data_IF_315176264858
#
_entry.id   IF_315176264858
#
_cell.length_a   1.000
_cell.length_b   1.000
_cell.length_c   1.000
_cell.angle_alpha   90.00
_cell.angle_beta   90.00
_cell.angle_gamma   90.00
#
_symmetry.space_group_name_H-M   'P 1'
#
loop_
_entity.id
_entity.type
_entity.pdbx_description
1 polymer ?
#
# COMPACT_ATOMS: atom_id res chain seq x y z
N UNK A 1 -8.61 -15.64 -13.67
CA UNK A 1 -8.59 -15.89 -12.06
C UNK A 1 -7.73 -14.37 -11.50
N UNK A 2 -9.07 -14.07 -10.37
CA UNK A 2 -8.72 -13.15 -10.01
C UNK A 2 -7.06 -12.55 -8.59
N UNK A 3 -6.81 -11.49 -8.71
CA UNK A 3 -5.57 -11.07 -7.41
C UNK A 3 -5.92 -12.02 -6.18
N UNK A 4 -7.14 -11.95 -5.90
CA UNK A 4 -7.62 -12.99 -4.48
C UNK A 4 -7.87 -14.09 -4.48
N UNK A 5 -7.75 -14.84 -5.67
CA UNK A 5 -7.52 -16.15 -5.58
C UNK A 5 -6.48 -17.23 -5.27
N UNK A 6 -5.45 -16.00 -5.37
CA UNK A 6 -3.89 -16.10 -5.09
C UNK A 6 -3.72 -16.74 -3.08
N UNK A 7 -3.00 -17.29 -2.72
CA UNK A 7 -2.03 -17.85 -1.66
C UNK A 7 -1.58 -16.27 -1.51
N UNK A 8 -1.10 -15.99 -0.19
CA UNK A 8 -0.01 -15.08 0.40
C UNK A 8 1.72 -15.19 -0.14
N UNK A 9 1.73 -16.78 -0.27
CA UNK A 9 2.84 -17.68 -0.55
C UNK A 9 2.55 -17.47 -2.09
N UNK A 10 1.81 -17.53 -3.05
CA UNK A 10 1.84 -17.06 -4.49
C UNK A 10 1.64 -15.72 -4.77
N UNK A 11 1.27 -14.93 -4.05
CA UNK A 11 1.43 -13.03 -4.10
C UNK A 11 3.07 -12.73 -4.25
N UNK A 12 3.59 -13.78 -2.77
CA UNK A 12 5.45 -13.12 -2.95
C UNK A 12 6.13 -13.28 -3.86
N UNK A 13 5.69 -14.77 -4.28
CA UNK A 13 5.99 -15.56 -5.53
C UNK A 13 6.50 -14.97 -6.75
N UNK A 14 5.29 -14.25 -6.87
CA UNK A 14 4.62 -13.00 -8.28
C UNK A 14 5.26 -12.52 -8.12
N UNK A 15 6.03 -11.14 -6.75
CA UNK A 15 6.55 -10.32 -6.97
C UNK A 15 7.41 -9.34 -7.74
N UNK A 16 8.47 -10.82 -8.15
CA UNK A 16 9.81 -10.41 -8.55
C UNK A 16 9.66 -10.85 -10.59
N UNK A 17 8.46 -11.11 -10.89
CA UNK A 17 7.99 -11.08 -12.08
C UNK A 17 6.96 -9.95 -12.40
N UNK A 18 6.63 -9.07 -11.58
CA UNK A 18 5.74 -7.86 -12.20
C UNK A 18 6.54 -7.14 -12.72
N UNK A 19 5.46 -6.18 -13.74
CA UNK A 19 6.27 -5.25 -14.39
C UNK A 19 6.86 -4.07 -13.77
N UNK A 20 8.14 -3.11 -13.70
CA UNK A 20 8.35 -2.50 -13.18
C UNK A 20 7.29 -1.22 -13.27
N UNK A 21 6.74 -0.20 -12.08
CA UNK A 21 5.96 0.55 -11.85
C UNK A 21 6.17 1.87 -13.03
N UNK A 22 5.28 2.88 -13.45
CA UNK A 22 5.60 4.45 -13.06
C UNK A 22 4.58 4.66 -12.07
N UNK A 23 5.00 6.38 -11.85
CA UNK A 23 4.21 6.63 -10.79
C UNK A 23 2.67 7.17 -11.21
N UNK A 24 2.61 7.31 -12.08
CA UNK A 24 1.08 7.53 -12.76
C UNK A 24 0.05 5.99 -12.76
N UNK A 25 0.91 4.96 -12.36
CA UNK A 25 0.08 3.43 -11.74
C UNK A 25 -0.50 3.94 -10.77
N UNK A 26 -0.16 4.91 -9.65
CA UNK A 26 -0.76 5.00 -8.03
C UNK A 26 -1.36 6.15 -8.27
N UNK A 27 -1.27 6.82 -9.34
CA UNK A 27 -1.91 8.52 -9.00
C UNK A 27 -3.79 8.05 -9.30
N UNK A 28 -4.36 8.56 -8.23
CA UNK A 28 -5.88 8.49 -8.30
C UNK A 28 -6.34 7.52 -7.17
N UNK A 29 -6.99 6.86 -6.42
CA UNK A 29 -7.78 6.75 -5.66
C UNK A 29 -8.24 5.10 -5.72
N UNK A 30 -7.44 4.48 -4.81
CA UNK A 30 -7.78 3.42 -4.42
C UNK A 30 -8.23 2.57 -3.42
N UNK A 31 -9.35 1.45 -3.32
CA UNK A 31 -9.63 0.34 -2.32
C UNK A 31 -8.29 -0.48 -2.27
N UNK A 32 -8.25 -0.67 -0.93
CA UNK A 32 -7.17 -1.69 -0.17
C UNK A 32 -8.15 -2.80 -0.37
N UNK A 33 -7.53 -4.43 -0.31
CA UNK A 33 -8.02 -5.55 0.41
C UNK A 33 -7.10 -6.43 0.74
N UNK A 34 -7.49 -7.28 1.39
CA UNK A 34 -6.55 -8.21 1.93
C UNK A 34 -7.07 -9.79 1.23
N UNK A 35 -5.92 -10.29 1.02
CA UNK A 35 -5.90 -11.79 0.48
C UNK A 35 -5.87 -12.40 1.25
N UNK A 36 -6.70 -13.57 1.33
CA UNK A 36 -6.44 -14.75 2.27
C UNK A 36 -7.86 -14.95 3.23
N UNK A 37 -8.43 -15.13 3.82
CA UNK A 37 -9.64 -15.21 4.68
C UNK A 37 -9.05 -14.70 5.93
N UNK A 38 -8.00 -15.22 6.58
CA UNK A 38 -7.67 -14.82 7.89
C UNK A 38 -7.03 -13.42 8.45
N UNK A 39 -6.22 -12.93 7.30
CA UNK A 39 -6.14 -11.55 6.98
C UNK A 39 -7.06 -10.89 6.56
N UNK A 40 -7.98 -10.93 5.34
CA UNK A 40 -9.48 -10.19 5.98
C UNK A 40 -10.57 -10.23 7.19
N UNK A 41 -10.42 -11.05 8.27
CA UNK A 41 -10.28 -10.91 9.65
C UNK A 41 -9.87 -10.28 10.43
N UNK A 42 -8.87 -10.29 10.70
CA UNK A 42 -7.64 -9.60 11.61
C UNK A 42 -7.03 -8.43 11.25
N UNK A 43 -7.16 -8.36 10.02
CA UNK A 43 -5.61 -6.78 9.71
C UNK A 43 -6.76 -5.66 9.70
N UNK A 44 -8.17 -5.70 9.76
CA UNK A 44 -8.87 -4.74 10.00
C UNK A 44 -9.39 -4.07 11.61
N UNK A 45 -8.94 -5.32 12.38
CA UNK A 45 -8.81 -4.65 13.70
C UNK A 45 -7.71 -4.45 14.30
N UNK A 46 -6.35 -5.16 13.77
CA UNK A 46 -5.18 -4.63 13.62
C UNK A 46 -4.96 -3.20 13.15
N UNK A 47 -5.08 -2.84 12.38
CA UNK A 47 -5.29 -1.34 11.76
C UNK A 47 -6.53 -0.42 12.15
N UNK A 48 -7.05 -0.85 13.02
CA UNK A 48 -8.10 0.33 14.24
C UNK A 48 -7.47 0.44 15.25
N UNK A 49 -6.44 -0.88 15.63
CA UNK A 49 -5.72 -0.57 17.37
C UNK A 49 -4.12 0.49 16.91
N UNK A 50 -4.33 0.78 15.50
CA UNK A 50 -3.05 1.66 14.80
C UNK A 50 -3.51 2.89 14.44
N UNK A 51 -4.50 3.04 14.55
CA UNK A 51 -5.04 4.61 14.06
C UNK A 51 -5.39 4.56 12.91
N UNK A 52 -5.94 3.39 12.41
CA UNK A 52 -6.68 3.16 10.69
C UNK A 52 -7.75 1.99 11.28
N UNK A 53 -9.00 3.22 11.83
CA UNK A 53 -10.52 2.07 12.10
C UNK A 53 -11.09 2.48 10.57
N UNK A 54 -11.70 1.20 9.89
CA UNK A 54 -12.35 1.46 8.74
C UNK A 54 -11.62 1.53 7.70
N UNK A 55 -10.36 1.39 7.45
CA UNK A 55 -9.30 1.67 6.32
C UNK A 55 -10.34 1.45 5.22
N UNK A 56 -10.29 2.21 4.28
CA UNK A 56 -10.97 1.98 2.90
C UNK A 56 -9.52 1.68 1.91
N UNK A 57 -8.39 2.26 1.98
CA UNK A 57 -7.10 2.66 1.32
C UNK A 57 -6.66 3.93 1.48
N UNK A 58 -6.72 4.58 -0.27
CA UNK A 58 -5.27 5.95 0.03
C UNK A 58 -5.80 6.29 -1.36
N UNK A 59 -5.34 7.61 -1.62
CA UNK A 59 -5.19 8.41 -2.63
C UNK A 59 -4.52 8.86 -2.76
N UNK A 60 -3.58 9.17 -4.13
CA UNK A 60 -2.24 9.64 -4.30
C UNK A 60 -2.57 11.10 -5.35
N UNK A 61 -2.03 11.86 -5.34
CA UNK A 61 -1.73 13.01 -6.36
C UNK A 61 -0.76 13.63 -6.95
N UNK A 62 -0.39 13.71 -8.05
CA UNK A 62 1.15 14.17 -8.32
C UNK A 62 1.51 15.88 -7.99
N UNK A 63 2.93 16.50 -7.30
CA UNK A 63 2.94 17.93 -6.96
C UNK A 63 3.37 18.60 -8.04
N UNK A 64 2.85 19.74 -8.52
CA UNK A 64 3.41 20.47 -9.31
C UNK A 64 4.89 20.99 -8.85
N UNK A 65 5.32 21.05 -7.66
CA UNK A 65 6.39 21.09 -7.39
C UNK A 65 7.90 19.35 -7.61
N UNK A 66 7.44 18.93 -7.82
CA UNK A 66 8.04 17.43 -8.36
C UNK A 66 7.63 16.51 -8.61
N UNK A 67 7.73 16.16 -10.29
CA UNK A 67 6.91 15.55 -10.90
C UNK A 67 7.50 13.31 -10.81
N UNK A 68 8.82 13.87 -9.57
CA UNK A 68 8.86 12.36 -9.28
C UNK A 68 8.56 12.25 -8.00
N UNK A 69 7.51 12.56 -7.31
CA UNK A 69 6.72 12.44 -5.93
C UNK A 69 5.51 12.62 -6.07
N UNK A 70 4.64 11.87 -5.52
CA UNK A 70 3.37 12.07 -5.14
C UNK A 70 3.22 12.44 -3.73
N UNK A 71 1.62 13.06 -3.67
CA UNK A 71 1.85 13.16 -2.55
C UNK A 71 0.35 12.42 -2.03
N UNK A 72 0.48 11.81 -1.06
CA UNK A 72 -0.90 10.67 -0.89
C UNK A 72 -1.10 10.74 0.61
N UNK A 73 -2.57 10.47 0.97
CA UNK A 73 -3.05 10.26 2.39
C UNK A 73 -4.11 8.60 2.21
N UNK A 74 -4.09 8.21 3.96
CA UNK A 74 -4.87 6.88 3.81
C UNK A 74 -6.57 7.86 3.89
N UNK A 75 -7.27 6.79 3.28
CA UNK A 75 -8.82 6.87 3.49
C UNK A 75 -9.29 6.04 4.51
N UNK A 76 -9.96 6.61 5.23
CA UNK A 76 -11.12 5.80 6.08
C UNK A 76 -12.68 5.96 5.43
N UNK A 77 -13.36 4.83 5.68
CA UNK A 77 -14.82 5.26 5.72
C UNK A 77 -15.25 5.78 7.23
N UNK A 78 -16.31 6.48 6.76
CA UNK A 78 -17.04 7.24 7.38
C UNK A 78 -18.04 6.01 8.47
N UNK A 79 -18.71 5.95 9.56
CA UNK A 79 -19.14 5.51 10.58
C UNK A 79 -20.37 4.83 10.09
N UNK A 80 -21.13 5.48 9.45
CA UNK A 80 -22.34 5.19 8.94
C UNK A 80 -22.36 4.41 7.59
N UNK A 81 -21.14 4.01 6.66
CA UNK A 81 -20.35 3.73 5.77
C UNK A 81 -20.10 4.56 4.50
N UNK A 82 -20.72 6.21 4.69
CA UNK A 82 -21.23 6.74 3.65
C UNK A 82 -19.91 7.75 3.65
N UNK A 83 -19.11 8.32 2.53
CA UNK A 83 -18.13 9.44 2.52
C UNK A 83 -16.85 9.03 2.77
N UNK A 84 -15.62 9.33 2.88
CA UNK A 84 -14.40 9.07 2.90
C UNK A 84 -13.23 10.35 3.62
N UNK A 85 -13.00 10.14 4.94
CA UNK A 85 -12.45 10.94 4.98
C UNK A 85 -10.29 11.10 5.06
N UNK A 86 -9.85 11.68 5.08
CA UNK A 86 -8.45 11.66 4.51
C UNK A 86 -7.67 11.61 5.55
N UNK A 87 -6.68 10.96 6.09
CA UNK A 87 -5.62 10.69 7.53
C UNK A 87 -4.34 10.32 6.89
N UNK A 88 -3.10 10.47 7.74
CA UNK A 88 -1.99 9.83 7.86
C UNK A 88 -1.07 10.38 6.43
N UNK A 89 -0.88 11.42 5.77
CA UNK A 89 0.26 11.85 5.05
C UNK A 89 1.01 11.30 4.73
N UNK A 90 1.22 10.68 3.26
CA UNK A 90 2.29 9.50 2.83
C UNK A 90 2.88 11.17 1.70
N UNK A 91 4.21 10.03 1.12
CA UNK A 91 4.44 10.57 -0.19
C UNK A 91 4.58 9.14 -0.78
N UNK A 92 4.75 8.96 -1.96
CA UNK A 92 4.96 7.99 -2.98
C UNK A 92 6.34 8.31 -3.59
N UNK A 93 6.98 7.31 -4.59
CA UNK A 93 7.99 7.98 -5.29
C UNK A 93 8.64 6.33 -6.15
N UNK A 94 9.10 6.31 -7.18
CA UNK A 94 9.89 5.01 -8.07
C UNK A 94 10.98 5.04 -6.82
N UNK A 95 11.25 3.63 -6.59
CA UNK A 95 12.67 3.68 -6.01
C UNK A 95 12.97 1.70 -5.82
N UNK A 96 14.31 1.63 -5.30
CA UNK A 96 15.00 0.23 -5.32
C UNK A 96 13.49 -0.56 -4.00
N UNK A 97 13.08 -1.83 -4.19
CA UNK A 97 12.28 -2.69 -3.77
C UNK A 97 13.09 -3.26 -2.91
N UNK A 98 12.49 -3.01 -1.38
CA UNK A 98 13.06 -4.62 -0.57
C UNK A 98 13.30 -5.85 -0.40
N UNK A 99 12.19 -6.27 -1.39
CA UNK A 99 12.28 -7.63 -1.33
C UNK A 99 13.24 -7.89 -2.31
N UNK A 100 13.45 -7.33 -3.45
CA UNK A 100 14.33 -8.12 -4.37
C UNK A 100 15.48 -6.35 -5.15
N UNK A 101 15.09 -5.93 -4.67
CA UNK A 101 15.81 -4.52 -5.02
C UNK A 101 15.42 -4.00 -6.85
N UNK A 102 14.62 -4.65 -7.75
CA UNK A 102 14.12 -4.02 -8.52
C UNK A 102 13.06 -2.94 -7.86
N UNK A 103 12.79 -1.97 -9.18
CA UNK A 103 11.85 -0.97 -9.08
C UNK A 103 10.71 -0.84 -8.52
N UNK A 104 9.91 -0.42 -7.77
CA UNK A 104 8.79 -0.16 -7.13
C UNK A 104 7.99 0.79 -6.75
N UNK A 105 6.69 1.01 -6.39
CA UNK A 105 6.18 2.41 -5.76
C UNK A 105 6.33 2.17 -4.64
N UNK A 106 7.53 3.24 -3.89
CA UNK A 106 7.70 3.20 -2.39
C UNK A 106 6.83 4.26 -1.89
N UNK A 107 5.91 4.14 -1.06
CA UNK A 107 5.15 4.90 -0.33
C UNK A 107 5.01 4.35 1.19
N UNK A 108 6.28 5.87 1.83
CA UNK A 108 6.74 6.52 3.21
C UNK A 108 5.97 7.21 3.96
N UNK A 109 5.75 7.18 4.94
CA UNK A 109 5.40 8.19 6.05
C UNK A 109 6.40 8.86 6.39
N UNK A 110 6.14 10.00 6.82
CA UNK A 110 6.89 11.40 7.31
C UNK A 110 7.94 10.94 8.65
N UNK A 111 8.63 11.04 8.96
CA UNK A 111 9.50 10.79 10.02
C UNK A 111 8.58 11.05 11.30
N UNK A 112 7.75 12.03 11.63
CA UNK A 112 7.30 12.37 12.58
C UNK A 112 5.91 11.57 12.81
N UNK A 113 5.62 10.92 11.48
CA UNK A 113 4.20 10.31 11.83
C UNK A 113 4.14 9.37 12.75
N UNK A 114 2.37 9.53 13.83
CA UNK A 114 2.03 8.20 14.63
C UNK A 114 3.07 6.94 14.65
N UNK A 115 3.25 6.21 15.76
CA UNK A 115 4.32 4.87 15.93
C UNK A 115 2.82 3.82 15.02
N UNK A 116 2.94 2.64 14.25
CA UNK A 116 4.31 2.05 14.46
C UNK A 116 4.22 3.04 12.40
N UNK A 117 3.66 4.31 12.03
CA UNK A 117 3.65 4.40 10.47
C UNK A 117 5.26 5.03 10.01
N UNK A 118 5.79 5.53 10.67
CA UNK A 118 6.80 6.06 10.76
C UNK A 118 7.41 5.11 10.35
N UNK A 119 7.65 3.81 10.54
CA UNK A 119 8.41 3.23 10.29
C UNK A 119 7.57 1.84 8.79
N UNK A 120 6.38 1.91 8.77
CA UNK A 120 5.94 1.85 7.64
C UNK A 120 6.32 2.03 6.18
N UNK A 121 6.80 1.13 5.29
CA UNK A 121 7.02 1.00 3.95
C UNK A 121 6.09 0.15 3.30
N UNK A 122 4.77 0.43 2.28
CA UNK A 122 4.51 0.13 1.48
C UNK A 122 4.90 -0.29 -0.07
N UNK A 123 5.33 -1.30 -0.30
CA UNK A 123 5.75 -1.19 -1.79
C UNK A 123 4.63 -1.79 -3.17
N UNK A 124 4.51 -1.20 -4.34
CA UNK A 124 3.86 -1.58 -5.35
C UNK A 124 4.09 -1.79 -6.18
N UNK A 125 3.85 -3.06 -6.90
CA UNK A 125 3.93 -3.76 -8.73
C UNK A 125 2.56 -3.35 -9.12
N UNK A 126 2.22 -2.89 -10.69
CA UNK A 126 0.88 -3.36 -11.15
C UNK A 126 0.93 -4.75 -11.28
N UNK A 127 -0.22 -5.10 -11.27
CA UNK A 127 -0.77 -6.35 -11.29
C UNK A 127 -1.64 -6.42 -12.71
N UNK A 128 -2.37 -5.66 -13.30
CA UNK A 128 -3.05 -5.30 -14.32
C UNK A 128 -3.11 -3.91 -14.13
N UNK A 129 -4.07 -3.33 -15.24
CA UNK A 129 -3.88 -1.74 -15.43
C UNK A 129 -4.62 -0.96 -14.08
N UNK A 130 -5.72 -1.49 -13.67
CA UNK A 130 -6.46 -1.10 -12.56
C UNK A 130 -6.08 -1.79 -10.93
N UNK A 131 -4.93 -2.25 -10.79
CA UNK A 131 -4.77 -3.65 -9.62
C UNK A 131 -3.22 -3.88 -9.98
N UNK A 132 -2.75 -3.10 -8.43
CA UNK A 132 -1.57 -3.08 -7.74
C UNK A 132 -1.34 -4.21 -6.51
N UNK A 133 -0.48 -4.97 -6.93
CA UNK A 133 -0.04 -6.14 -6.28
C UNK A 133 1.06 -4.89 -4.72
N UNK A 134 0.42 -4.68 -3.51
CA UNK A 134 1.48 -3.98 -2.54
C UNK A 134 2.12 -4.84 -1.71
N UNK A 135 2.85 -4.79 -1.10
CA UNK A 135 3.67 -5.42 -0.10
C UNK A 135 3.96 -4.47 1.07
N UNK A 136 3.73 -4.46 2.25
CA UNK A 136 3.98 -3.88 3.89
C UNK A 136 5.08 -4.26 4.28
N UNK A 137 6.51 -3.43 4.17
CA UNK A 137 7.27 -3.93 4.81
C UNK A 137 7.41 -2.96 6.47
N UNK A 138 7.92 -3.69 7.51
CA UNK A 138 8.50 -2.88 8.81
C UNK A 138 9.85 -2.54 8.52
N UNK A 139 10.30 -1.22 7.93
CA UNK A 139 11.24 -0.36 7.69
C UNK A 139 12.52 0.22 8.85
N UNK A 140 12.99 -0.97 9.35
CA UNK A 140 13.79 -0.42 11.10
C UNK A 140 15.07 -1.66 10.87
N UNK A 141 16.19 -1.41 11.53
CA UNK A 141 16.71 -2.29 11.66
C UNK A 141 17.07 -3.37 12.15
N UNK A 142 16.71 -4.83 11.68
CA UNK A 142 16.48 -6.10 12.09
C UNK A 142 15.30 -6.80 11.30
N UNK A 143 14.26 -5.68 11.25
CA UNK A 143 13.06 -6.27 10.53
C UNK A 143 12.91 -6.07 9.10
N UNK A 144 13.97 -5.41 8.50
CA UNK A 144 14.07 -5.37 6.91
C UNK A 144 14.02 -6.55 6.44
N UNK A 145 14.03 -8.01 7.12
CA UNK A 145 14.51 -8.94 6.44
C UNK A 145 13.43 -9.91 6.50
N UNK A 146 12.04 -9.33 7.48
CA UNK A 146 11.18 -10.04 7.72
C UNK A 146 10.25 -10.24 5.96
N UNK A 147 9.56 -11.26 5.50
CA UNK A 147 8.84 -11.06 4.08
C UNK A 147 7.70 -10.11 4.25
N UNK A 148 7.74 -9.07 3.36
CA UNK A 148 6.25 -7.61 3.51
C UNK A 148 5.20 -8.47 3.19
N UNK A 149 4.71 -8.60 3.47
CA UNK A 149 2.77 -8.79 3.66
C UNK A 149 2.06 -8.66 2.75
N UNK A 150 1.61 -9.07 2.02
CA UNK A 150 0.59 -8.69 0.75
C UNK A 150 -0.42 -8.20 0.87
N UNK A 151 -1.11 -7.35 0.14
CA UNK A 151 -2.71 -7.03 -0.16
C UNK A 151 -2.64 -6.01 -1.88
N UNK A 152 -3.58 -6.07 -1.78
CA UNK A 152 -4.26 -5.54 -2.85
C UNK A 152 -4.41 -3.89 -3.09
N UNK A 153 -4.35 -3.04 -3.87
CA UNK A 153 -5.00 -1.79 -4.22
C UNK A 153 -5.58 -1.93 -5.96
N UNK A 154 -7.25 -1.47 -5.61
CA UNK A 154 -7.90 -2.02 -6.91
C UNK A 154 -8.40 -0.41 -7.27
N UNK A 155 -8.11 0.52 -8.25
CA UNK A 155 -8.20 1.55 -8.41
C UNK A 155 -9.82 1.69 -8.37
N UNK A 156 -10.52 3.05 -8.18
CA UNK A 156 -12.14 3.49 -8.26
C UNK A 156 -12.34 4.70 -8.91
N UNK A 157 -11.31 5.27 -9.26
CA UNK A 157 -11.36 6.41 -10.15
C UNK A 157 -10.29 6.66 -11.55
#
# INVERSE_FOLDING_TARGET
MTIHDHSLRALRRAWGSLPDPRLADLTGTFEASYVGAPLRTVAPRGLALVGLPRWFGKRFRPTDADAAHLTGVNLLRGADGTGLSETLPMTATVGPSLADGRPALLVTYPGDAPRPWRWVRDEFRPWDDDTLLGMTFVDVPGLRRAPGTPFVLTRRD
#
